data_IF_614842803512
#
_entry.id   IF_614842803512
#
_cell.length_a   1.000
_cell.length_b   1.000
_cell.length_c   1.000
_cell.angle_alpha   90.00
_cell.angle_beta   90.00
_cell.angle_gamma   90.00
#
_symmetry.space_group_name_H-M   'P 1'
#
loop_
_entity.id
_entity.type
_entity.pdbx_description
1 polymer ?
#
# COMPACT_ATOMS: atom_id res chain seq x y z
N UNK A 1 -3.84 6.03 2.35
CA UNK A 1 -3.55 5.73 0.87
C UNK A 1 -2.44 6.71 0.39
N UNK A 2 -1.43 6.71 -0.20
CA UNK A 2 -0.60 8.02 -0.21
C UNK A 2 -1.45 8.02 -2.15
N UNK A 3 -0.94 9.58 -2.52
CA UNK A 3 -1.90 9.64 -3.61
C UNK A 3 -0.78 9.96 -4.31
N UNK A 4 -0.98 8.82 -5.42
CA UNK A 4 -0.01 8.22 -7.06
C UNK A 4 0.28 9.56 -7.85
N UNK A 5 -0.30 10.75 -7.78
CA UNK A 5 -0.48 11.39 -9.05
C UNK A 5 -0.30 12.76 -8.61
N UNK A 6 0.77 13.52 -9.23
CA UNK A 6 0.90 15.31 -8.52
C UNK A 6 0.37 15.92 -9.49
N UNK A 7 -0.85 15.37 -10.27
CA UNK A 7 -1.43 16.66 -10.99
C UNK A 7 -1.96 17.42 -10.40
N UNK A 8 -2.87 16.83 -9.41
CA UNK A 8 -3.73 18.01 -8.67
C UNK A 8 -3.37 18.63 -7.52
N UNK A 9 -1.82 18.64 -7.16
CA UNK A 9 -1.05 19.52 -6.20
C UNK A 9 -1.01 20.82 -6.57
N UNK A 10 -0.98 21.13 -7.74
CA UNK A 10 -0.43 22.46 -8.14
C UNK A 10 -2.23 23.45 -7.61
N UNK A 11 -3.13 22.73 -8.07
CA UNK A 11 -4.37 23.66 -7.60
C UNK A 11 -5.31 23.55 -6.09
N UNK A 12 -4.70 21.95 -5.30
CA UNK A 12 -4.84 22.17 -4.12
C UNK A 12 -4.71 23.35 -3.45
N UNK A 13 -5.39 23.86 -2.69
CA UNK A 13 -5.07 24.39 -1.39
C UNK A 13 -4.24 25.76 -2.40
N UNK A 14 -4.34 26.41 -3.09
CA UNK A 14 -3.07 27.43 -4.26
C UNK A 14 -3.48 28.59 -3.39
N UNK A 15 -4.55 29.01 -2.58
CA UNK A 15 -4.60 30.58 -2.02
C UNK A 15 -3.84 29.82 -0.34
N UNK A 16 -4.14 28.97 -0.23
CA UNK A 16 -4.07 28.77 1.37
C UNK A 16 -2.56 28.46 2.16
N UNK A 17 -1.66 28.21 0.64
CA UNK A 17 -0.13 27.81 0.94
C UNK A 17 0.90 28.52 2.41
N UNK A 18 0.98 28.13 3.19
CA UNK A 18 1.89 28.61 4.43
C UNK A 18 2.86 29.35 3.15
N UNK A 19 3.33 30.42 3.76
CA UNK A 19 4.47 31.19 2.86
C UNK A 19 5.86 31.45 4.46
N UNK A 20 5.58 30.64 5.31
CA UNK A 20 7.02 30.49 6.15
C UNK A 20 8.10 29.70 6.24
N UNK A 21 8.74 30.89 6.56
CA UNK A 21 10.22 30.30 6.22
C UNK A 21 10.69 28.68 6.38
N UNK A 22 10.23 28.43 7.16
CA UNK A 22 10.30 27.02 7.81
C UNK A 22 9.86 25.90 7.26
N UNK A 23 8.47 26.81 6.85
CA UNK A 23 8.05 26.06 5.27
C UNK A 23 8.94 25.89 4.23
N UNK A 24 9.01 26.89 3.75
CA UNK A 24 9.95 27.21 2.37
C UNK A 24 10.96 26.09 2.42
N UNK A 25 11.62 26.28 4.24
CA UNK A 25 13.24 25.17 3.74
C UNK A 25 12.78 23.66 3.58
N UNK A 26 11.59 23.35 4.90
CA UNK A 26 10.96 22.09 4.34
C UNK A 26 10.50 21.91 2.89
N UNK A 27 10.03 22.54 2.51
CA UNK A 27 9.84 22.50 1.16
C UNK A 27 10.81 22.08 -0.08
N UNK A 28 11.92 22.74 0.09
CA UNK A 28 12.94 22.70 -0.56
C UNK A 28 13.52 21.51 -0.55
N UNK A 29 13.25 20.56 0.33
CA UNK A 29 13.77 18.98 0.37
C UNK A 29 12.66 18.01 0.08
N UNK A 30 11.46 18.37 0.65
CA UNK A 30 10.20 17.44 0.16
C UNK A 30 9.57 17.53 -1.09
N UNK A 31 9.56 18.41 -1.50
CA UNK A 31 8.31 18.61 -2.15
C UNK A 31 8.59 18.50 -3.99
N UNK A 32 7.64 18.18 -4.58
CA UNK A 32 7.79 18.20 -6.10
C UNK A 32 7.49 19.71 -6.51
N UNK A 33 8.26 19.88 -7.59
CA UNK A 33 8.31 21.21 -8.17
C UNK A 33 6.41 21.34 -8.90
N UNK A 34 5.73 22.64 -8.51
CA UNK A 34 4.20 23.09 -8.52
C UNK A 34 4.47 23.59 -10.01
N UNK A 35 3.76 22.92 -10.82
CA UNK A 35 3.50 23.62 -12.10
C UNK A 35 2.60 25.28 -11.98
N UNK A 36 2.54 25.69 -13.06
CA UNK A 36 1.71 27.01 -12.92
C UNK A 36 -0.10 26.65 -13.00
N UNK A 37 -0.56 27.39 -12.21
CA UNK A 37 -2.03 26.77 -12.21
C UNK A 37 -2.74 28.07 -12.69
N UNK A 38 -3.53 28.28 -14.00
CA UNK A 38 -3.65 29.40 -14.95
C UNK A 38 -5.56 29.75 -14.05
N UNK A 39 -4.88 30.32 -12.83
CA UNK A 39 -6.22 30.65 -12.29
C UNK A 39 -6.96 30.00 -11.31
N UNK A 40 -6.87 28.65 -11.67
CA UNK A 40 -7.78 27.02 -11.46
C UNK A 40 -7.36 27.00 -10.01
N UNK A 41 -8.26 26.68 -8.81
CA UNK A 41 -8.26 26.12 -7.70
C UNK A 41 -8.96 24.83 -7.35
N UNK A 42 -8.59 24.20 -6.86
CA UNK A 42 -9.39 22.94 -5.84
C UNK A 42 -9.16 23.23 -4.32
N UNK A 43 -10.55 23.94 -3.88
CA UNK A 43 -10.94 23.92 -2.83
C UNK A 43 -11.13 22.48 -1.63
N UNK A 44 -10.66 22.12 -0.78
CA UNK A 44 -11.24 21.25 0.26
C UNK A 44 -12.33 21.44 1.63
N UNK A 45 -13.15 21.20 1.61
CA UNK A 45 -14.28 21.21 2.50
C UNK A 45 -14.48 20.30 3.33
N UNK A 46 -15.46 20.08 4.17
CA UNK A 46 -16.09 18.88 4.92
C UNK A 46 -17.48 18.96 3.88
N UNK A 47 -17.91 17.40 4.27
CA UNK A 47 -19.60 17.10 3.56
C UNK A 47 -20.29 18.31 4.10
N UNK A 48 -20.83 18.67 3.25
CA UNK A 48 -22.00 19.80 3.49
C UNK A 48 -23.14 18.79 4.17
N UNK A 49 -23.95 19.47 4.92
CA UNK A 49 -24.97 18.58 6.08
C UNK A 49 -26.39 18.71 5.61
N UNK A 50 -26.07 19.47 4.19
CA UNK A 50 -27.63 19.17 3.53
C UNK A 50 -27.67 19.74 2.49
N UNK A 51 -28.49 19.41 1.03
CA UNK A 51 -28.09 20.77 -0.18
C UNK A 51 -29.64 20.33 0.25
N UNK A 52 -30.34 21.94 -0.31
CA UNK A 52 -31.79 22.10 -0.11
C UNK A 52 -32.71 22.25 -1.94
N UNK A 53 -33.82 22.13 -1.98
CA UNK A 53 -34.49 22.55 -2.72
C UNK A 53 -34.24 23.59 -4.16
N UNK A 54 -32.92 24.18 -3.92
CA UNK A 54 -32.52 25.29 -5.00
C UNK A 54 -30.98 24.59 -5.10
N UNK A 55 -30.71 23.55 -4.60
CA UNK A 55 -29.44 22.88 -5.50
C UNK A 55 -28.10 23.30 -4.35
N UNK A 56 -28.69 24.43 -3.20
CA UNK A 56 -27.28 25.24 -2.64
C UNK A 56 -27.25 24.16 -1.40
N UNK A 57 -25.43 23.58 -1.59
CA UNK A 57 -24.65 22.93 -0.43
C UNK A 57 -24.72 23.68 0.72
N UNK A 58 -24.89 23.48 1.83
CA UNK A 58 -25.10 24.33 3.25
C UNK A 58 -23.95 23.16 4.24
N UNK A 59 -23.17 24.07 4.47
CA UNK A 59 -21.69 23.62 5.45
C UNK A 59 -22.27 23.64 6.89
N UNK A 60 -21.88 23.32 7.72
CA UNK A 60 -21.98 23.54 9.18
C UNK A 60 -20.45 24.42 9.55
N UNK A 61 -20.45 25.82 10.02
CA UNK A 61 -19.37 26.47 10.54
C UNK A 61 -18.59 25.47 11.59
N UNK A 62 -17.29 25.72 11.17
CA UNK A 62 -16.84 24.73 12.43
C UNK A 62 -17.07 24.57 14.12
N UNK A 63 -17.25 24.01 13.78
CA UNK A 63 -16.93 24.08 15.58
C UNK A 63 -15.40 24.33 16.14
N UNK A 64 -15.80 25.15 17.32
CA UNK A 64 -14.72 25.96 17.78
C UNK A 64 -13.55 25.24 18.04
N UNK A 65 -12.19 25.99 18.31
CA UNK A 65 -11.07 25.37 17.51
C UNK A 65 -10.43 24.48 19.13
N UNK A 66 -10.35 23.40 19.30
CA UNK A 66 -9.11 22.71 20.46
C UNK A 66 -8.29 23.00 20.23
N UNK A 67 -7.90 23.99 21.02
CA UNK A 67 -6.28 23.95 21.79
C UNK A 67 -5.09 23.95 20.77
N UNK A 68 -4.35 24.89 20.68
CA UNK A 68 -2.76 25.35 21.01
C UNK A 68 -2.27 26.54 20.09
N UNK A 69 -2.65 27.69 20.23
CA UNK A 69 -1.67 28.55 20.30
C UNK A 69 -1.80 30.06 21.60
N UNK A 70 -1.48 30.45 22.70
CA UNK A 70 -2.19 31.48 23.51
C UNK A 70 -1.91 32.87 22.14
N UNK A 71 -3.62 33.65 23.04
CA UNK A 71 -3.94 35.37 22.39
C UNK A 71 -2.64 36.14 22.37
N UNK A 72 -2.84 36.70 21.32
CA UNK A 72 -2.75 38.48 21.19
C UNK A 72 -3.89 39.45 21.09
N UNK A 73 -4.14 40.40 21.72
CA UNK A 73 -5.19 41.19 22.08
C UNK A 73 -5.56 41.71 21.43
N UNK A 74 -6.91 41.82 20.97
CA UNK A 74 -8.26 42.20 20.04
C UNK A 74 -8.30 43.33 19.43
N UNK A 75 -8.22 42.99 18.07
CA UNK A 75 -8.52 44.00 17.14
C UNK A 75 -9.57 43.20 16.58
N UNK A 76 -10.52 43.15 15.89
CA UNK A 76 -11.78 42.32 15.80
C UNK A 76 -10.85 42.42 14.01
N UNK A 77 -10.96 41.38 13.32
CA UNK A 77 -11.14 41.65 11.96
C UNK A 77 -12.15 41.72 11.32
N UNK A 78 -12.80 42.05 10.21
CA UNK A 78 -14.33 42.82 10.14
C UNK A 78 -14.48 40.84 9.71
N UNK A 79 -15.85 40.73 10.16
CA UNK A 79 -16.53 39.50 9.83
C UNK A 79 -16.06 38.52 8.54
N UNK A 80 -15.72 37.59 8.71
CA UNK A 80 -15.37 36.91 7.40
C UNK A 80 -16.55 37.08 6.35
N UNK A 81 -16.21 37.47 4.93
CA UNK A 81 -17.30 37.36 4.32
C UNK A 81 -18.34 36.01 4.56
N UNK A 82 -19.79 36.33 3.95
CA UNK A 82 -20.42 34.64 4.37
C UNK A 82 -19.60 34.25 3.30
N UNK A 83 -19.64 32.49 3.38
CA UNK A 83 -18.99 31.38 2.15
C UNK A 83 -20.04 32.02 1.01
N UNK A 84 -19.33 32.04 0.07
CA UNK A 84 -20.21 32.11 -1.06
C UNK A 84 -21.12 30.81 -1.09
N UNK A 85 -22.45 31.32 -1.25
CA UNK A 85 -23.44 30.08 -1.86
C UNK A 85 -22.59 28.95 -3.12
N UNK A 86 -22.73 27.64 -2.93
CA UNK A 86 -22.11 26.57 -3.50
C UNK A 86 -23.16 26.14 -3.87
N UNK A 87 -23.41 26.01 -5.44
CA UNK A 87 -24.62 25.25 -6.25
C UNK A 87 -23.71 24.71 -7.06
N UNK A 88 -23.77 23.39 -6.94
CA UNK A 88 -22.54 22.58 -7.86
C UNK A 88 -23.05 21.99 -9.43
N UNK A 89 -23.14 22.62 -10.35
CA UNK A 89 -22.94 22.01 -11.80
C UNK A 89 -23.01 20.63 -11.97
N UNK A 90 -22.49 19.44 -10.89
CA UNK A 90 -22.08 18.30 -11.34
C UNK A 90 -21.42 17.57 -10.03
N UNK A 91 -21.66 16.97 -9.15
CA UNK A 91 -21.53 15.97 -7.69
C UNK A 91 -21.17 14.93 -8.85
N UNK A 92 -19.85 14.11 -7.97
CA UNK A 92 -19.19 13.26 -8.41
C UNK A 92 -18.85 12.37 -7.12
N UNK A 93 -19.52 11.07 -6.62
CA UNK A 93 -19.43 10.75 -5.94
C UNK A 93 -18.81 9.52 -6.00
N UNK A 94 -17.10 10.09 -5.63
CA UNK A 94 -15.99 9.03 -5.36
C UNK A 94 -16.03 7.95 -4.22
N UNK A 95 -16.78 7.56 -3.71
CA UNK A 95 -17.34 6.84 -2.35
C UNK A 95 -16.78 5.69 -2.30
N UNK A 96 -16.03 4.92 -3.46
CA UNK A 96 -15.53 3.65 -3.66
C UNK A 96 -16.45 2.39 -4.26
N UNK A 97 -15.84 1.16 -3.56
CA UNK A 97 -16.61 0.02 -4.45
C UNK A 97 -16.93 -1.42 -3.26
N UNK A 98 -18.02 -1.72 -2.94
CA UNK A 98 -17.95 -3.01 -2.14
C UNK A 98 -17.75 -4.06 -3.19
N UNK A 99 -16.98 -5.63 -2.53
CA UNK A 99 -16.95 -6.87 -3.15
C UNK A 99 -17.80 -7.46 -2.71
N UNK A 100 -18.85 -8.21 -3.74
CA UNK A 100 -19.91 -9.68 -3.61
C UNK A 100 -19.57 -10.54 -4.37
N UNK A 101 -19.70 -11.85 -4.37
CA UNK A 101 -19.45 -13.25 -5.14
C UNK A 101 -20.61 -13.84 -5.47
N UNK A 102 -21.66 -13.38 -6.14
CA UNK A 102 -22.71 -13.92 -6.44
C UNK A 102 -22.63 -15.30 -6.60
N UNK A 103 -21.79 -15.78 -7.74
CA UNK A 103 -20.96 -16.90 -8.01
C UNK A 103 -21.03 -18.32 -6.99
N UNK A 104 -20.98 -17.48 -6.03
CA UNK A 104 -20.52 -18.57 -4.74
C UNK A 104 -21.64 -19.21 -3.83
N UNK A 105 -21.95 -20.26 -3.49
CA UNK A 105 -22.98 -20.22 -2.47
C UNK A 105 -22.24 -19.74 -1.04
N UNK A 106 -23.51 -19.76 -0.34
CA UNK A 106 -23.07 -19.32 1.00
C UNK A 106 -22.73 -20.07 2.12
N UNK A 107 -22.57 -21.60 1.64
CA UNK A 107 -21.49 -22.23 2.39
C UNK A 107 -20.15 -22.27 2.28
N UNK A 108 -19.61 -21.55 1.11
CA UNK A 108 -18.44 -21.53 0.63
C UNK A 108 -17.80 -20.54 1.72
N UNK A 109 -16.39 -19.83 1.81
CA UNK A 109 -15.92 -19.49 2.64
C UNK A 109 -15.86 -17.72 2.14
N UNK A 110 -16.38 -16.92 2.92
CA UNK A 110 -16.83 -15.24 2.40
C UNK A 110 -15.29 -14.57 1.97
N UNK A 111 -14.65 -13.50 1.53
CA UNK A 111 -13.87 -12.86 1.86
C UNK A 111 -13.46 -12.37 2.87
N UNK A 112 -14.36 -11.98 3.65
CA UNK A 112 -14.06 -11.41 5.18
C UNK A 112 -13.67 -12.88 6.14
N UNK A 113 -14.10 -14.18 6.05
CA UNK A 113 -13.62 -15.44 6.61
C UNK A 113 -12.19 -16.08 6.30
N UNK A 114 -11.65 -14.90 5.01
CA UNK A 114 -10.18 -15.41 4.84
C UNK A 114 -9.12 -14.70 5.79
N UNK A 115 -8.72 -15.54 6.81
CA UNK A 115 -7.78 -15.36 8.07
C UNK A 115 -6.80 -15.48 7.51
N UNK A 116 -5.98 -16.48 6.96
CA UNK A 116 -4.51 -16.70 6.01
C UNK A 116 -4.19 -15.52 5.55
N UNK A 117 -3.64 -14.42 5.86
CA UNK A 117 -3.22 -13.27 5.01
C UNK A 117 -4.34 -12.34 4.65
N UNK A 118 -5.25 -12.91 4.35
CA UNK A 118 -6.59 -12.76 3.74
C UNK A 118 -6.98 -13.13 2.26
N UNK A 119 -5.95 -14.37 2.02
CA UNK A 119 -6.08 -15.14 0.95
C UNK A 119 -7.20 -16.58 1.09
N UNK A 120 -7.18 -17.25 2.08
CA UNK A 120 -8.41 -18.20 2.34
C UNK A 120 -8.31 -18.44 3.61
N UNK A 121 -9.54 -19.58 4.25
CA UNK A 121 -10.00 -20.08 5.50
C UNK A 121 -8.70 -20.86 5.74
N UNK A 122 -8.08 -21.47 7.05
CA UNK A 122 -7.15 -22.47 6.87
C UNK A 122 -7.79 -23.86 6.88
N UNK A 123 -9.32 -23.48 7.65
CA UNK A 123 -10.65 -25.20 7.97
C UNK A 123 -11.11 -25.47 6.63
N UNK A 124 -10.81 -24.61 5.49
CA UNK A 124 -11.62 -24.54 3.85
C UNK A 124 -10.78 -23.89 2.94
N UNK A 125 -9.25 -24.33 2.67
CA UNK A 125 -8.36 -24.46 1.60
C UNK A 125 -8.68 -24.53 -0.13
N UNK A 126 -10.14 -25.06 0.17
CA UNK A 126 -10.19 -25.48 -1.20
C UNK A 126 -10.90 -23.98 -2.00
N UNK A 127 -10.85 -23.19 -1.71
CA UNK A 127 -11.09 -21.86 -2.04
C UNK A 127 -10.41 -20.56 -1.40
N UNK A 128 -9.86 -19.56 -2.63
CA UNK A 128 -9.07 -18.39 -2.22
C UNK A 128 -9.48 -17.13 -3.00
N UNK A 129 -9.28 -16.32 -2.33
CA UNK A 129 -9.15 -14.73 -2.52
C UNK A 129 -7.88 -14.35 -3.02
N UNK A 130 -7.54 -14.39 -4.31
CA UNK A 130 -6.27 -13.21 -4.61
C UNK A 130 -6.63 -11.77 -5.37
N UNK A 131 -5.84 -11.31 -5.15
CA UNK A 131 -5.83 -9.87 -5.61
C UNK A 131 -6.42 -8.98 -4.91
N UNK A 132 -7.66 -9.49 -3.47
CA UNK A 132 -8.22 -8.75 -3.04
C UNK A 132 -7.49 -7.57 -1.83
N UNK A 133 -5.83 -7.52 -1.79
CA UNK A 133 -5.47 -6.78 -0.84
C UNK A 133 -5.31 -5.69 -1.74
N UNK A 134 -4.91 -4.72 -1.11
CA UNK A 134 -4.80 -2.92 -1.29
C UNK A 134 -3.69 -3.03 -0.49
N UNK A 135 -2.56 -3.19 -1.47
CA UNK A 135 -1.20 -2.58 -1.08
C UNK A 135 -1.18 -0.50 -1.18
N UNK A 136 -0.44 0.30 -0.23
CA UNK A 136 -0.90 1.56 -0.35
C UNK A 136 0.40 1.97 -1.39
N UNK A 137 1.46 1.33 -1.65
CA UNK A 137 2.70 1.75 -2.23
C UNK A 137 2.65 1.06 -3.03
N UNK A 138 2.97 0.25 -4.54
CA UNK A 138 3.26 -0.96 -5.26
C UNK A 138 2.11 -1.70 -5.58
N UNK A 139 2.35 -2.62 -6.83
CA UNK A 139 1.61 -3.38 -7.64
C UNK A 139 0.63 -4.51 -7.42
N UNK A 140 -0.51 -4.78 -7.28
CA UNK A 140 -1.42 -6.00 -7.19
C UNK A 140 -0.63 -7.21 -7.78
N UNK A 141 -0.17 -7.31 -9.09
CA UNK A 141 -0.47 -8.43 -9.86
C UNK A 141 0.98 -9.45 -8.59
N UNK A 142 1.82 -8.65 -8.62
CA UNK A 142 3.12 -9.21 -8.28
C UNK A 142 3.18 -10.10 -6.91
N UNK A 143 1.84 -9.50 -5.61
CA UNK A 143 1.66 -10.02 -4.85
C UNK A 143 0.13 -10.99 -5.07
N UNK A 144 -0.13 -10.70 -5.87
CA UNK A 144 -1.78 -11.98 -6.77
C UNK A 144 -0.70 -12.99 -7.21
N UNK A 145 0.63 -12.80 -7.41
CA UNK A 145 0.97 -14.07 -7.55
C UNK A 145 1.52 -14.73 -6.56
N UNK A 146 2.62 -14.15 -5.49
CA UNK A 146 2.42 -14.87 -4.60
C UNK A 146 1.90 -14.88 -3.56
N UNK A 147 0.43 -14.48 -3.78
CA UNK A 147 -0.74 -14.96 -2.96
C UNK A 147 -1.05 -16.31 -3.91
N UNK A 148 -1.09 -16.51 -4.35
CA UNK A 148 -1.68 -17.86 -5.48
C UNK A 148 -0.75 -18.94 -5.06
N UNK A 149 0.53 -18.56 -5.54
CA UNK A 149 1.64 -19.28 -4.72
C UNK A 149 1.66 -19.81 -3.84
N UNK A 150 1.49 -19.11 -2.66
CA UNK A 150 0.83 -19.75 -1.05
C UNK A 150 0.10 -20.69 -1.17
N UNK A 151 -1.74 -20.05 -1.61
CA UNK A 151 -2.28 -20.60 -1.44
C UNK A 151 -2.32 -22.08 -2.16
N UNK A 152 -1.65 -21.92 -3.52
CA UNK A 152 -1.26 -23.15 -3.87
C UNK A 152 -0.65 -24.63 -3.47
N UNK A 153 0.11 -24.22 -3.02
CA UNK A 153 1.36 -24.68 -1.95
C UNK A 153 0.30 -25.06 -0.42
N UNK A 154 -0.98 -24.22 -0.09
CA UNK A 154 -1.23 -25.05 1.09
C UNK A 154 -2.02 -25.96 0.44
N UNK A 155 -2.74 -25.82 -0.43
CA UNK A 155 -3.98 -26.99 -1.01
C UNK A 155 -3.14 -28.37 -1.14
N UNK A 156 -2.19 -28.29 -1.58
CA UNK A 156 -1.12 -29.12 -2.14
C UNK A 156 -0.91 -29.90 -0.80
N UNK A 157 -0.90 -29.47 0.20
CA UNK A 157 -0.18 -29.29 1.62
C UNK A 157 -1.15 -30.44 1.97
N UNK A 158 -2.42 -29.62 2.02
CA UNK A 158 -3.37 -30.22 2.83
C UNK A 158 -4.24 -31.38 1.87
N UNK A 159 -3.97 -31.67 0.99
CA UNK A 159 -4.17 -33.22 0.18
C UNK A 159 -3.33 -33.89 0.21
N UNK A 160 -1.95 -34.09 1.10
CA UNK A 160 -0.64 -34.39 1.49
C UNK A 160 -0.08 -34.87 0.21
N UNK A 161 -0.05 -34.05 -0.60
CA UNK A 161 0.66 -34.18 -2.64
C UNK A 161 2.18 -33.67 -2.02
N UNK A 162 2.14 -32.71 -0.91
CA UNK A 162 3.46 -31.79 -0.78
C UNK A 162 3.75 -32.24 0.75
N UNK A 163 4.90 -32.66 0.77
CA UNK A 163 5.42 -32.75 2.67
C UNK A 163 5.93 -31.14 2.89
N UNK A 164 6.02 -30.64 4.26
CA UNK A 164 6.71 -29.32 4.16
C UNK A 164 8.24 -29.93 4.82
N UNK A 165 8.98 -29.20 4.21
CA UNK A 165 10.39 -29.30 4.23
C UNK A 165 11.21 -29.58 5.38
N UNK A 166 11.43 -30.65 5.78
CA UNK A 166 12.55 -31.47 7.05
C UNK A 166 13.19 -29.82 7.58
N UNK A 167 13.47 -29.42 8.83
CA UNK A 167 14.44 -28.39 9.20
C UNK A 167 15.54 -28.62 8.74
N UNK A 168 16.12 -29.61 9.02
CA UNK A 168 17.56 -30.60 8.46
C UNK A 168 17.54 -29.86 6.90
N UNK A 169 16.90 -29.97 6.63
CA UNK A 169 17.01 -29.74 4.19
C UNK A 169 17.89 -29.14 4.41
N UNK A 170 18.82 -29.33 3.37
CA UNK A 170 19.93 -27.89 2.78
C UNK A 170 18.62 -26.97 2.15
N UNK A 171 17.53 -27.28 2.24
CA UNK A 171 16.47 -26.42 1.31
C UNK A 171 16.13 -25.03 1.81
N UNK A 172 15.87 -25.53 3.54
CA UNK A 172 15.67 -24.77 4.81
C UNK A 172 16.28 -24.43 5.09
N UNK A 173 17.90 -24.80 5.32
CA UNK A 173 18.82 -24.01 5.53
C UNK A 173 19.17 -22.78 5.11
N UNK A 174 19.26 -22.98 3.42
CA UNK A 174 19.00 -21.57 2.72
C UNK A 174 17.77 -20.46 2.55
N UNK A 175 16.54 -21.07 3.04
CA UNK A 175 15.90 -19.70 3.56
C UNK A 175 15.77 -19.29 4.75
N UNK A 176 15.17 -18.08 5.46
CA UNK A 176 15.06 -17.68 6.44
C UNK A 176 14.02 -18.25 7.00
N UNK A 177 14.24 -18.40 8.13
CA UNK A 177 12.61 -19.19 9.28
C UNK A 177 12.06 -18.54 9.27
N UNK A 178 10.77 -18.85 8.92
CA UNK A 178 9.33 -18.35 9.32
C UNK A 178 9.10 -17.43 10.62
N UNK A 179 8.66 -15.56 10.59
CA UNK A 179 8.08 -15.56 11.70
C UNK A 179 7.65 -14.37 11.78
N UNK A 180 6.68 -13.69 12.11
CA UNK A 180 6.06 -12.86 11.63
C UNK A 180 6.24 -11.20 11.82
N UNK A 181 6.19 -10.74 10.44
CA UNK A 181 5.90 -9.50 10.60
C UNK A 181 4.82 -8.50 10.53
N UNK A 182 4.78 -7.22 10.82
CA UNK A 182 3.53 -6.20 10.80
C UNK A 182 3.41 -5.80 9.42
N UNK A 183 2.70 -6.47 8.40
CA UNK A 183 2.50 -6.20 7.16
C UNK A 183 1.12 -5.31 7.13
N UNK A 184 0.40 -5.10 8.08
CA UNK A 184 -1.25 -4.66 8.02
C UNK A 184 -0.57 -2.99 7.90
N UNK A 185 -1.51 -2.19 7.09
CA UNK A 185 -1.44 -0.83 7.12
C UNK A 185 -2.24 -0.39 8.36
N UNK A 186 -1.56 0.83 9.49
CA UNK A 186 -2.12 1.35 10.39
C UNK A 186 -1.79 3.31 10.30
N UNK A 187 -2.83 3.66 9.70
CA UNK A 187 -2.87 4.57 9.22
C UNK A 187 -3.90 5.73 10.47
N UNK A 188 -3.10 6.73 10.47
CA UNK A 188 -3.32 7.53 11.57
C UNK A 188 -5.43 7.89 11.87
N UNK A 189 -5.85 8.54 13.06
CA UNK A 189 -6.84 9.14 13.31
C UNK A 189 -8.21 8.14 13.18
N UNK A 190 -7.81 6.79 13.80
CA UNK A 190 -8.89 6.13 13.91
C UNK A 190 -9.70 5.36 12.95
N UNK A 191 -8.77 5.28 11.64
CA UNK A 191 -9.23 4.09 10.61
C UNK A 191 -8.49 3.11 10.59
N UNK A 192 -9.33 2.19 10.21
CA UNK A 192 -8.89 0.72 10.25
C UNK A 192 -9.07 0.16 8.47
N UNK A 193 -7.91 0.92 8.02
CA UNK A 193 -7.06 0.18 6.04
C UNK A 193 -7.09 -1.33 5.78
N UNK A 194 -7.30 -2.29 7.15
CA UNK A 194 -7.00 -3.54 6.77
C UNK A 194 -8.41 -3.64 6.82
N UNK A 195 -9.41 -3.45 7.69
CA UNK A 195 -11.05 -3.97 7.93
C UNK A 195 -11.71 -3.32 6.51
N UNK A 196 -11.46 -2.03 6.31
CA UNK A 196 -11.67 -1.02 5.65
C UNK A 196 -12.03 -1.76 3.81
N UNK A 197 -10.31 -2.04 3.56
CA UNK A 197 -10.27 -2.10 2.12
C UNK A 197 -8.71 -3.21 2.25
N UNK A 198 -8.51 -3.76 2.99
CA UNK A 198 -7.72 -4.63 3.46
C UNK A 198 -6.02 -4.02 2.71
N UNK A 199 -6.03 -2.99 3.21
CA UNK A 199 -4.89 -1.75 3.16
C UNK A 199 -3.28 -2.74 3.95
N UNK A 200 -2.39 -3.06 2.72
CA UNK A 200 -1.13 -3.65 3.25
C UNK A 200 0.11 -3.05 3.10
N UNK A 201 1.14 -2.99 4.08
CA UNK A 201 2.47 -2.72 3.51
C UNK A 201 2.72 -3.29 2.13
N UNK A 202 3.67 -2.90 0.76
CA UNK A 202 3.52 -4.03 -0.14
C UNK A 202 4.70 -4.61 0.22
N UNK A 203 5.89 -4.15 0.86
CA UNK A 203 7.38 -4.98 0.86
C UNK A 203 7.13 -5.65 1.79
N UNK A 204 6.63 -5.35 3.09
CA UNK A 204 6.76 -6.31 4.65
C UNK A 204 5.35 -7.11 4.46
N UNK A 205 4.33 -6.99 3.59
CA UNK A 205 3.61 -8.41 2.92
C UNK A 205 4.39 -9.31 1.98
N UNK A 206 4.51 -8.67 0.74
CA UNK A 206 5.57 -9.71 0.05
C UNK A 206 6.36 -10.71 0.63
N UNK A 207 7.33 -9.85 1.27
CA UNK A 207 8.38 -10.86 2.49
C UNK A 207 7.67 -11.43 3.10
N UNK A 208 6.41 -11.34 3.85
CA UNK A 208 5.47 -12.25 4.81
C UNK A 208 5.23 -13.56 3.89
N UNK A 209 4.83 -13.45 2.31
CA UNK A 209 4.25 -14.43 2.14
C UNK A 209 5.53 -15.46 1.35
N UNK A 210 6.18 -14.92 1.85
CA UNK A 210 7.95 -15.70 1.09
C UNK A 210 8.24 -16.05 2.24
N UNK A 211 8.16 -15.61 3.36
CA UNK A 211 8.54 -16.41 4.79
C UNK A 211 7.35 -17.89 4.78
N UNK A 212 6.50 -17.74 4.61
CA UNK A 212 5.43 -18.66 4.83
C UNK A 212 5.90 -19.71 4.03
N UNK A 213 6.32 -19.59 2.73
CA UNK A 213 6.28 -20.35 1.72
C UNK A 213 7.63 -20.61 1.61
N UNK A 214 8.79 -20.42 2.81
CA UNK A 214 9.69 -21.31 2.90
C UNK A 214 10.91 -20.12 1.44
N UNK A 215 10.41 -19.48 0.68
CA UNK A 215 10.81 -18.71 -0.16
C UNK A 215 11.70 -17.16 -0.15
N UNK A 216 12.09 -16.83 1.46
CA UNK A 216 12.90 -15.94 1.55
C UNK A 216 13.88 -16.53 1.50
N UNK A 217 15.10 -15.87 0.82
CA UNK A 217 16.42 -16.35 0.98
C UNK A 217 17.24 -15.54 1.91
N UNK A 218 18.18 -16.30 2.53
CA UNK A 218 19.18 -15.93 3.69
C UNK A 218 20.10 -14.77 2.69
N UNK A 219 20.82 -14.33 3.19
CA UNK A 219 21.81 -13.22 2.50
C UNK A 219 23.01 -13.91 1.96
N UNK A 220 23.57 -15.11 3.16
CA UNK A 220 24.56 -16.89 2.60
C UNK A 220 24.09 -17.48 1.45
N UNK A 221 22.87 -17.34 1.20
CA UNK A 221 22.40 -18.34 0.08
C UNK A 221 22.23 -17.09 -1.30
N UNK A 222 22.62 -16.06 -1.04
CA UNK A 222 22.10 -15.00 -1.97
C UNK A 222 23.43 -14.89 -2.97
N UNK A 223 24.48 -14.51 -1.53
CA UNK A 223 25.89 -14.18 -1.85
C UNK A 223 26.84 -15.22 -2.88
N UNK A 224 26.47 -16.37 -2.05
CA UNK A 224 26.99 -18.18 -2.94
C UNK A 224 26.23 -18.15 -3.66
N UNK A 225 24.93 -18.17 -4.50
CA UNK A 225 24.51 -17.86 -5.94
C UNK A 225 24.77 -17.07 -6.67
N UNK A 226 24.32 -15.83 -6.33
CA UNK A 226 23.93 -14.64 -7.19
C UNK A 226 25.09 -13.68 -7.63
N UNK A 227 26.33 -13.98 -6.78
CA UNK A 227 27.70 -12.98 -6.98
C UNK A 227 26.89 -11.58 -5.96
N UNK A 228 28.19 -10.54 -6.53
CA UNK A 228 27.84 -9.20 -6.35
C UNK A 228 26.29 -8.65 -6.83
N UNK A 229 26.50 -8.62 -8.31
CA UNK A 229 24.81 -7.55 -8.94
C UNK A 229 24.02 -8.07 -7.66
N UNK A 230 23.67 -9.24 -7.90
CA UNK A 230 22.71 -10.24 -7.27
C UNK A 230 22.10 -10.00 -5.89
N UNK A 231 23.59 -9.69 -5.12
CA UNK A 231 23.78 -9.67 -3.68
C UNK A 231 23.00 -7.79 -3.43
N UNK A 232 23.40 -7.12 -4.24
CA UNK A 232 23.28 -5.91 -3.80
C UNK A 232 21.55 -5.66 -4.79
N UNK A 233 20.93 -6.09 -5.91
CA UNK A 233 20.24 -5.98 -6.34
C UNK A 233 18.40 -6.53 -5.09
N UNK A 234 19.31 -7.57 -4.47
CA UNK A 234 18.83 -8.01 -3.21
C UNK A 234 18.10 -7.33 -1.56
N UNK A 235 19.75 -6.71 -1.69
CA UNK A 235 19.96 -5.88 -0.23
C UNK A 235 19.17 -4.76 -0.40
N UNK A 236 19.26 -3.84 -1.91
CA UNK A 236 19.12 -2.17 -2.59
C UNK A 236 17.51 -2.51 -3.00
N UNK A 237 17.16 -2.91 -3.79
CA UNK A 237 15.93 -3.46 -4.05
C UNK A 237 14.89 -3.90 -3.17
N UNK A 238 13.65 -3.53 -4.00
CA UNK A 238 12.28 -3.79 -3.50
C UNK A 238 12.28 -5.29 -3.14
N UNK A 239 11.07 -5.65 -2.55
CA UNK A 239 10.59 -7.21 -2.82
C UNK A 239 10.31 -7.68 -3.80
N UNK A 240 11.32 -7.48 -4.76
CA UNK A 240 10.58 -8.02 -6.16
C UNK A 240 10.28 -9.63 -6.24
N UNK A 241 9.29 -10.48 -6.51
CA UNK A 241 9.07 -11.47 -6.50
C UNK A 241 10.24 -12.91 -6.92
N UNK A 242 11.17 -12.29 -8.04
CA UNK A 242 12.05 -12.58 -8.54
C UNK A 242 13.44 -13.13 -7.00
N UNK A 243 13.27 -12.28 -6.52
CA UNK A 243 14.46 -12.60 -5.36
C UNK A 243 13.88 -14.20 -4.56
N UNK A 244 12.31 -14.07 -4.34
CA UNK A 244 11.48 -15.56 -3.75
C UNK A 244 11.69 -16.69 -4.48
N UNK A 245 12.60 -16.68 -5.71
CA UNK A 245 12.80 -17.74 -6.79
C UNK A 245 13.90 -18.12 -6.70
N UNK A 246 14.77 -17.69 -5.80
CA UNK A 246 16.15 -18.16 -5.76
C UNK A 246 16.60 -19.26 -4.64
N UNK A 247 15.30 -19.20 -3.85
CA UNK A 247 15.24 -20.68 -2.89
C UNK A 247 13.30 -21.03 -2.86
N UNK A 248 12.84 -22.23 -1.56
CA UNK A 248 11.77 -22.14 -1.58
C UNK A 248 11.16 -23.57 -2.44
N UNK A 249 9.75 -23.65 -3.08
CA UNK A 249 9.58 -24.76 -3.36
C UNK A 249 9.15 -24.00 -4.83
N UNK A 250 9.12 -22.55 -4.90
CA UNK A 250 8.70 -22.28 -6.22
C UNK A 250 10.03 -21.71 -6.79
N UNK A 251 11.28 -22.31 -6.89
CA UNK A 251 12.64 -21.50 -7.18
C UNK A 251 12.94 -21.97 -8.57
N UNK A 252 13.90 -21.33 -9.09
CA UNK A 252 14.10 -21.05 -10.44
C UNK A 252 15.41 -20.06 -10.66
N UNK A 253 16.12 -20.89 -10.03
CA UNK A 253 17.59 -19.92 -9.34
C UNK A 253 18.15 -19.65 -10.76
N UNK A 254 18.56 -20.06 -11.80
CA UNK A 254 19.06 -19.97 -13.34
C UNK A 254 18.33 -18.64 -13.64
N UNK A 255 17.11 -18.62 -14.00
CA UNK A 255 16.16 -17.09 -14.52
C UNK A 255 16.22 -16.01 -13.51
N UNK A 256 16.00 -16.30 -11.75
CA UNK A 256 16.33 -15.82 -10.85
C UNK A 256 17.31 -14.71 -10.95
N UNK A 257 18.43 -15.49 -11.03
CA UNK A 257 19.65 -14.64 -10.95
C UNK A 257 20.18 -14.18 -11.88
N UNK A 258 19.66 -14.92 -14.07
CA UNK A 258 19.79 -13.52 -14.54
C UNK A 258 19.35 -12.66 -14.45
N UNK A 259 17.71 -12.46 -14.30
CA UNK A 259 17.22 -11.34 -13.89
C UNK A 259 17.67 -10.12 -12.92
N UNK A 260 17.60 -10.86 -11.87
CA UNK A 260 18.61 -9.86 -10.52
C UNK A 260 19.99 -9.52 -11.01
N UNK A 261 20.70 -9.92 -11.89
CA UNK A 261 21.97 -9.47 -12.20
C UNK A 261 21.61 -8.39 -13.58
N UNK A 262 20.66 -8.46 -14.73
CA UNK A 262 20.39 -7.85 -15.38
C UNK A 262 19.83 -6.85 -15.27
N UNK A 263 18.12 -6.75 -15.44
CA UNK A 263 17.19 -5.83 -15.62
C UNK A 263 17.10 -5.42 -14.19
N UNK A 264 16.87 -5.96 -13.34
CA UNK A 264 16.88 -5.34 -12.10
C UNK A 264 18.04 -4.82 -11.39
N UNK A 265 18.90 -5.04 -11.40
CA UNK A 265 20.40 -4.68 -11.28
C UNK A 265 20.62 -3.28 -11.75
N UNK A 266 19.89 -3.17 -12.90
CA UNK A 266 20.11 -1.69 -13.50
C UNK A 266 19.08 -0.94 -12.80
N UNK A 267 18.00 -1.55 -12.63
CA UNK A 267 16.34 -0.34 -11.87
C UNK A 267 17.10 -0.03 -10.44
N UNK A 268 17.80 -1.06 -9.60
CA UNK A 268 18.08 -0.80 -8.38
C UNK A 268 19.61 0.67 -8.36
N UNK A 269 20.69 0.11 -9.12
CA UNK A 269 21.39 1.27 -9.32
C UNK A 269 21.12 2.59 -9.26
N UNK A 270 20.14 2.65 -10.74
CA UNK A 270 19.36 3.97 -10.60
C UNK A 270 19.11 4.99 -9.83
N UNK A 271 18.30 4.22 -8.71
CA UNK A 271 18.12 4.95 -7.62
C UNK A 271 19.00 4.74 -6.41
N UNK A 272 20.00 4.40 -6.36
CA UNK A 272 21.37 4.25 -5.35
C UNK A 272 20.83 3.42 -4.23
N UNK A 273 19.79 2.50 -4.52
CA UNK A 273 19.52 2.47 -2.82
C UNK A 273 19.23 2.87 -1.65
N UNK A 274 19.07 4.16 -2.57
CA UNK A 274 18.48 5.25 -1.39
C UNK A 274 16.91 5.15 -0.94
N UNK A 275 16.64 4.78 -2.29
CA UNK A 275 15.10 5.03 -2.63
C UNK A 275 14.25 3.99 -2.84
N UNK A 276 13.54 3.07 -2.14
CA UNK A 276 12.44 2.61 -3.03
C UNK A 276 11.40 2.14 -1.42
#
# INVERSE_FOLDING_TARGET
>A
FMVKSDRALPYISANHRSTSLLNRLRMRILNVPLRPHPGRTISVRSWPSHVDSSGVMHFQPPSSPSSSTPLLPASQPPAPPAPPLIIPDVVILATGYTTSFPMLDHTYPSLSSASVRGIYDPCCPSVAFIGFVRPSIGAIPPLAELQAQLWVLRLLQHRGLVQRPAPRCRDAKNAVPGYEMDWQLHPRAGYDAWAEKRGVDHESYAYQLALDMGAAPTWRAVARRGGWRCAYTWAMGSNFNTKFRLVGPWRDEVVAQDIMRGELYEVVRRSGGLVF
#
